data_IF_449139787734
#
_entry.id   IF_449139787734
#
_cell.length_a   1.000
_cell.length_b   1.000
_cell.length_c   1.000
_cell.angle_alpha   90.00
_cell.angle_beta   90.00
_cell.angle_gamma   90.00
#
_symmetry.space_group_name_H-M   'P 1'
#
loop_
_entity.id
_entity.type
_entity.pdbx_description
1 polymer ?
#
# COMPACT_ATOMS: atom_id res chain seq x y z
N UNK A 1 -8.25 5.63 -17.11
CA UNK A 1 -7.24 6.05 -15.54
C UNK A 1 -6.67 5.40 -15.33
N UNK A 2 -6.75 3.51 -14.62
CA UNK A 2 -5.72 2.99 -15.08
C UNK A 2 -4.06 3.03 -15.53
N UNK A 3 -4.26 2.78 -17.03
CA UNK A 3 -2.98 3.14 -17.84
C UNK A 3 -2.53 4.66 -17.41
N UNK A 4 -3.02 5.39 -17.32
CA UNK A 4 -2.61 7.19 -16.84
C UNK A 4 -1.69 6.72 -15.94
N UNK A 5 -2.12 6.16 -14.77
CA UNK A 5 -1.35 5.75 -13.13
C UNK A 5 -0.10 5.26 -13.22
N UNK A 6 -0.32 4.09 -14.69
CA UNK A 6 0.93 3.24 -14.66
C UNK A 6 2.03 4.12 -15.56
N UNK A 7 1.71 5.01 -16.10
CA UNK A 7 2.25 5.91 -17.44
C UNK A 7 2.98 7.26 -16.68
N UNK A 8 2.15 7.43 -15.28
CA UNK A 8 2.24 8.38 -14.51
C UNK A 8 3.54 7.84 -13.26
N UNK A 9 3.49 6.56 -13.29
CA UNK A 9 4.09 5.33 -12.43
C UNK A 9 5.37 5.86 -13.06
N UNK A 10 5.78 5.06 -14.48
CA UNK A 10 7.23 5.07 -15.09
C UNK A 10 7.96 6.36 -15.21
N UNK A 11 7.02 7.30 -15.01
CA UNK A 11 8.50 8.95 -14.98
C UNK A 11 8.41 9.28 -13.97
N UNK A 12 8.03 8.78 -12.71
CA UNK A 12 8.16 9.17 -11.41
C UNK A 12 9.13 8.49 -10.64
N UNK A 13 9.85 7.88 -11.20
CA UNK A 13 10.81 6.97 -10.43
C UNK A 13 11.89 7.24 -9.88
N UNK A 14 12.55 8.51 -10.24
CA UNK A 14 13.89 9.30 -10.27
C UNK A 14 13.77 10.68 -9.77
N UNK A 15 14.63 11.12 -8.89
CA UNK A 15 14.68 12.70 -8.67
C UNK A 15 15.00 13.84 -10.05
N UNK A 16 14.09 14.89 -9.95
CA UNK A 16 13.41 15.45 -9.09
C UNK A 16 11.94 14.58 -8.05
N UNK A 17 11.39 14.25 -9.31
CA UNK A 17 10.17 13.77 -9.02
C UNK A 17 10.09 12.72 -8.53
N UNK A 18 10.97 11.80 -7.83
CA UNK A 18 10.31 10.32 -7.08
C UNK A 18 9.47 10.12 -6.04
N UNK A 19 8.37 9.86 -6.80
CA UNK A 19 7.18 9.64 -5.32
C UNK A 19 6.79 8.29 -5.32
N UNK A 20 6.71 7.85 -4.10
CA UNK A 20 6.32 7.39 -3.36
C UNK A 20 5.22 5.98 -3.88
N UNK A 21 4.46 6.67 -4.44
CA UNK A 21 2.91 5.95 -4.57
C UNK A 21 2.14 7.26 -5.48
N UNK A 22 1.90 6.07 -6.67
CA UNK A 22 0.47 6.80 -7.69
C UNK A 22 -0.78 6.12 -7.29
N UNK A 23 -1.93 7.02 -7.09
CA UNK A 23 -3.18 6.22 -6.81
C UNK A 23 -4.55 6.82 -7.51
N UNK A 24 -5.18 5.93 -8.08
CA UNK A 24 -6.23 5.64 -8.77
C UNK A 24 -7.44 6.04 -7.97
N UNK A 25 -7.99 7.19 -7.96
CA UNK A 25 -9.05 7.80 -7.86
C UNK A 25 -10.50 7.73 -8.11
N UNK A 26 -10.91 6.60 -8.89
CA UNK A 26 -12.18 6.88 -9.23
C UNK A 26 -13.28 7.04 -8.57
N UNK A 27 -14.50 7.58 -9.46
CA UNK A 27 -15.58 8.61 -8.31
C UNK A 27 -16.36 8.01 -9.61
N UNK A 28 -18.16 8.30 -8.96
CA UNK A 28 -19.03 8.08 -9.98
C UNK A 28 -20.27 9.34 -9.13
N UNK A 29 -21.46 9.73 -9.92
CA UNK A 29 -22.11 10.78 -9.22
C UNK A 29 -21.95 11.95 -10.34
N UNK A 30 -22.96 12.67 -9.56
CA UNK A 30 -23.01 13.93 -10.34
C UNK A 30 -22.66 15.01 -9.47
N UNK A 31 -22.34 16.65 -9.97
CA UNK A 31 -22.31 17.80 -9.19
C UNK A 31 -23.11 18.18 -7.78
N UNK A 32 -21.86 18.09 -7.06
CA UNK A 32 -23.00 18.18 -5.54
C UNK A 32 -23.13 16.87 -4.78
N UNK A 33 -23.03 15.31 -5.37
CA UNK A 33 -23.02 14.52 -4.96
C UNK A 33 -21.86 13.24 -5.66
N UNK A 34 -20.97 13.20 -5.38
CA UNK A 34 -19.65 12.80 -5.76
C UNK A 34 -19.69 11.73 -4.60
N UNK A 35 -19.56 10.10 -4.96
CA UNK A 35 -18.92 9.13 -4.44
C UNK A 35 -17.73 8.61 -4.97
N UNK A 36 -16.52 8.50 -3.94
CA UNK A 36 -15.46 7.52 -4.50
C UNK A 36 -15.73 6.06 -5.02
N UNK A 37 -15.38 5.64 -5.48
CA UNK A 37 -15.76 3.68 -5.63
C UNK A 37 -15.12 3.03 -5.20
N UNK A 38 -15.05 2.10 -4.65
CA UNK A 38 -14.05 1.11 -4.33
C UNK A 38 -13.18 0.41 -5.19
N UNK A 39 -12.91 0.94 -6.85
CA UNK A 39 -12.39 0.89 -7.68
C UNK A 39 -11.16 1.58 -7.78
N UNK A 40 -10.46 1.52 -6.21
CA UNK A 40 -9.09 2.51 -5.91
C UNK A 40 -8.30 1.36 -6.17
N UNK A 41 -6.87 2.02 -7.25
CA UNK A 41 -5.96 0.73 -7.22
C UNK A 41 -4.54 1.96 -7.29
N UNK A 42 -3.49 1.51 -6.18
CA UNK A 42 -2.31 2.44 -5.84
C UNK A 42 -1.40 1.12 -6.49
N UNK A 43 -0.12 1.99 -7.28
CA UNK A 43 1.05 1.79 -7.58
C UNK A 43 2.20 2.28 -6.50
N UNK A 44 2.85 1.73 -5.77
CA UNK A 44 3.85 1.63 -4.57
C UNK A 44 5.03 1.00 -5.66
N UNK A 45 6.04 2.22 -4.66
CA UNK A 45 7.48 1.65 -5.08
C UNK A 45 7.67 0.52 -3.96
N UNK A 46 8.14 -0.59 -4.43
CA UNK A 46 8.40 -1.68 -3.21
C UNK A 46 10.38 -1.45 -2.98
N UNK A 47 10.18 -1.33 -1.80
CA UNK A 47 12.00 -1.46 -1.08
C UNK A 47 13.16 -1.60 -2.26
N UNK A 48 13.88 -0.70 -2.28
CA UNK A 48 14.78 -0.89 -3.52
C UNK A 48 15.73 -2.08 -3.33
N UNK A 49 16.12 -2.33 -2.48
CA UNK A 49 16.84 -3.52 -1.77
C UNK A 49 16.03 -4.65 -0.59
N UNK A 50 16.59 -5.90 -0.54
CA UNK A 50 15.99 -6.95 0.57
C UNK A 50 16.26 -5.88 2.12
N UNK A 51 14.95 -5.93 2.29
CA UNK A 51 14.78 -5.47 3.91
C UNK A 51 15.12 -6.21 5.05
N UNK A 52 15.08 -6.43 6.25
CA UNK A 52 15.01 -7.78 7.46
C UNK A 52 13.69 -8.03 7.31
N UNK A 53 12.74 -7.73 6.89
CA UNK A 53 10.97 -8.69 6.89
C UNK A 53 11.44 -9.83 5.49
N UNK A 54 12.34 -9.48 4.75
CA UNK A 54 12.59 -10.57 3.07
C UNK A 54 13.43 -11.18 3.99
N UNK A 55 14.54 -11.14 4.61
CA UNK A 55 15.34 -12.18 5.14
C UNK A 55 15.13 -12.92 6.80
N UNK A 56 14.04 -12.59 7.51
CA UNK A 56 13.01 -13.40 8.19
C UNK A 56 12.45 -13.84 7.28
N UNK A 57 11.49 -13.63 6.14
CA UNK A 57 10.51 -14.77 5.20
C UNK A 57 11.64 -16.27 4.79
N UNK A 58 13.02 -15.40 4.31
CA UNK A 58 13.57 -16.81 3.83
C UNK A 58 13.91 -17.72 4.64
N UNK A 59 14.33 -17.08 5.75
CA UNK A 59 14.55 -17.80 7.14
C UNK A 59 13.46 -18.89 7.66
N UNK A 60 12.56 -18.79 6.77
CA UNK A 60 10.91 -19.83 7.58
C UNK A 60 10.64 -18.87 8.68
N UNK A 61 11.01 -17.56 9.15
CA UNK A 61 9.81 -16.71 10.44
C UNK A 61 9.01 -16.23 10.02
N UNK A 62 7.79 -16.45 10.26
CA UNK A 62 6.46 -15.77 10.20
C UNK A 62 6.41 -14.02 9.99
N UNK A 63 6.60 -13.34 9.17
CA UNK A 63 6.00 -12.00 9.29
C UNK A 63 4.49 -11.71 9.27
N UNK A 64 4.11 -10.85 10.34
CA UNK A 64 2.75 -10.04 10.36
C UNK A 64 2.65 -8.73 10.34
N UNK A 65 2.28 -8.04 9.78
CA UNK A 65 1.53 -6.62 9.15
C UNK A 65 0.60 -6.23 9.84
N UNK A 66 0.39 -4.76 10.33
CA UNK A 66 -0.80 -4.61 11.24
C UNK A 66 -0.92 -2.56 10.38
N UNK A 67 -2.03 -2.64 10.06
CA UNK A 67 -2.46 -1.69 9.86
C UNK A 67 -1.72 -0.94 9.08
N UNK A 68 -0.99 -0.31 8.71
CA UNK A 68 -0.03 0.45 7.23
C UNK A 68 1.02 -0.26 6.71
N UNK A 69 1.49 -0.95 7.51
CA UNK A 69 2.82 -1.44 7.29
C UNK A 69 2.60 -2.54 5.92
N UNK A 70 1.57 -3.47 5.67
CA UNK A 70 1.54 -3.86 4.06
C UNK A 70 1.75 -2.66 2.94
N UNK A 71 0.89 -1.84 3.23
CA UNK A 71 1.08 -0.80 1.84
C UNK A 71 2.68 -0.06 2.01
N UNK A 72 3.13 -0.17 3.05
CA UNK A 72 4.33 0.51 2.95
C UNK A 72 5.37 -0.12 2.46
N UNK A 73 5.51 -1.38 2.78
CA UNK A 73 6.02 -2.51 1.92
C UNK A 73 5.90 -2.58 0.59
N UNK A 74 4.98 -2.39 0.37
CA UNK A 74 3.98 -2.94 -0.76
C UNK A 74 3.68 -4.36 -1.22
N UNK A 75 3.81 -5.25 0.43
CA UNK A 75 3.80 -6.45 0.89
C UNK A 75 5.10 -7.42 0.79
N UNK A 76 6.50 -6.67 0.43
CA UNK A 76 7.43 -6.92 0.51
C UNK A 76 8.08 -7.84 2.02
N UNK A 77 7.98 -9.07 1.73
CA UNK A 77 8.45 -9.56 3.25
C UNK A 77 7.46 -9.60 3.91
N UNK A 78 6.08 -9.96 3.79
CA UNK A 78 5.10 -9.46 4.66
C UNK A 78 3.99 -11.69 4.37
N UNK A 79 4.20 -12.13 5.54
CA UNK A 79 3.58 -13.51 5.12
C UNK A 79 2.27 -13.36 5.60
N UNK A 80 1.79 -12.29 6.70
CA UNK A 80 0.53 -11.94 7.05
C UNK A 80 -0.18 -10.73 7.09
N UNK A 81 -0.74 -10.42 6.36
CA UNK A 81 -1.59 -9.25 6.45
C UNK A 81 -3.05 -9.32 7.27
N UNK A 82 -2.48 -8.37 8.26
CA UNK A 82 -4.18 -8.38 9.24
C UNK A 82 -4.74 -7.06 8.86
N UNK A 83 -4.31 -6.58 7.82
CA UNK A 83 -5.32 -5.83 7.49
C UNK A 83 -4.94 -3.89 7.76
N UNK A 84 -6.00 -3.01 7.35
CA UNK A 84 -6.34 -1.63 7.74
C UNK A 84 -6.69 -1.44 9.19
N UNK A 85 -6.02 -0.42 9.73
CA UNK A 85 -6.37 -0.31 11.38
C UNK A 85 -7.79 0.92 10.90
N UNK A 86 -8.70 1.05 11.19
CA UNK A 86 -10.03 1.94 11.27
C UNK A 86 -9.48 3.24 11.94
N UNK A 87 -9.11 2.84 13.14
CA UNK A 87 -8.53 3.70 14.35
C UNK A 87 -7.33 3.14 14.76
N UNK A 88 -6.72 4.08 15.76
CA UNK A 88 -5.22 3.51 16.67
C UNK A 88 -5.69 2.39 17.57
N UNK A 89 -7.23 2.35 18.09
CA UNK A 89 -7.59 1.63 19.28
C UNK A 89 -8.02 0.16 18.64
N UNK A 90 -8.57 0.61 17.28
CA UNK A 90 -8.67 -1.20 16.41
C UNK A 90 -7.83 -1.54 16.08
N UNK A 91 -6.52 -0.89 15.60
CA UNK A 91 -5.03 -1.44 15.66
C UNK A 91 -5.00 -2.24 16.67
N UNK A 92 -4.59 -1.55 17.93
CA UNK A 92 -4.49 -2.15 19.23
C UNK A 92 -4.91 -3.59 18.93
N UNK A 93 -6.37 -3.53 18.86
CA UNK A 93 -7.48 -4.66 19.45
C UNK A 93 -7.01 -5.80 18.35
N UNK A 94 -6.64 -5.32 17.12
CA UNK A 94 -5.96 -6.11 15.67
C UNK A 94 -4.67 -6.97 16.33
N UNK A 95 -3.69 -6.18 16.97
CA UNK A 95 -2.64 -6.46 16.96
C UNK A 95 -2.94 -7.82 18.42
N UNK A 96 -3.78 -7.85 19.74
CA UNK A 96 -3.91 -8.61 20.35
C UNK A 96 -4.82 -10.00 19.98
N UNK A 97 -5.13 -9.67 19.40
CA UNK A 97 -5.44 -10.97 18.60
C UNK A 97 -4.75 -12.24 18.19
#
# INVERSE_FOLDING_TARGET
LYRICEYARSITLERPALLGRIIARPYVGEPGNFTRTANRRDLAVSPFAPTVLDKLNEAGIDTYAVGKINDIFNGVGINHDMGHNKSNSHGIDTLLK
#
